data_IF_848684250914
#
_entry.id   IF_848684250914
#
_cell.length_a   1.000
_cell.length_b   1.000
_cell.length_c   1.000
_cell.angle_alpha   90.00
_cell.angle_beta   90.00
_cell.angle_gamma   90.00
#
_symmetry.space_group_name_H-M   'P 1'
#
loop_
_entity.id
_entity.type
_entity.pdbx_description
1 polymer ?
#
# COMPACT_ATOMS: atom_id res chain seq x y z
N UNK A 1 14.56 31.77 18.12
CA UNK A 1 14.60 30.16 17.77
C UNK A 1 13.78 30.57 16.41
N UNK A 2 14.26 29.92 15.12
CA UNK A 2 13.25 30.18 14.21
C UNK A 2 12.10 29.67 14.04
N UNK A 3 11.11 30.53 13.25
CA UNK A 3 9.65 30.45 13.11
C UNK A 3 9.56 29.09 12.44
N UNK A 4 9.11 27.89 12.29
CA UNK A 4 8.27 26.54 11.98
C UNK A 4 7.93 27.17 10.53
N UNK A 5 8.18 27.01 9.82
CA UNK A 5 7.63 27.05 8.21
C UNK A 5 6.63 25.89 7.80
N UNK A 6 4.96 26.41 8.27
CA UNK A 6 4.35 26.21 7.86
C UNK A 6 4.29 25.57 6.53
N UNK A 7 4.52 25.24 6.01
CA UNK A 7 4.70 24.73 4.66
C UNK A 7 2.77 24.43 4.28
N UNK A 8 2.51 25.58 3.54
CA UNK A 8 1.03 25.52 2.87
C UNK A 8 1.07 25.48 2.01
N UNK A 9 0.07 24.33 1.40
CA UNK A 9 -0.44 23.87 0.00
C UNK A 9 -0.55 25.15 -1.36
N UNK A 10 -0.44 26.01 -0.28
CA UNK A 10 -1.07 27.43 -1.56
C UNK A 10 0.40 28.01 -2.14
N UNK A 11 1.66 27.82 -1.67
CA UNK A 11 2.66 28.87 -2.11
C UNK A 11 3.14 27.87 -3.34
N UNK A 12 3.44 28.39 -4.12
CA UNK A 12 4.12 28.17 -5.65
C UNK A 12 5.01 27.08 -5.42
N UNK A 13 4.75 26.05 -5.91
CA UNK A 13 5.85 24.61 -5.67
C UNK A 13 6.96 24.86 -6.38
N UNK A 14 7.95 24.98 -5.86
CA UNK A 14 9.24 25.34 -6.56
C UNK A 14 10.03 24.08 -6.65
N UNK A 15 10.24 23.87 -7.72
CA UNK A 15 11.31 22.04 -8.09
C UNK A 15 11.78 21.51 -6.43
N UNK A 16 12.55 22.42 -5.95
CA UNK A 16 12.88 21.84 -4.40
C UNK A 16 12.17 21.44 -3.65
N UNK A 17 10.76 22.32 -3.41
CA UNK A 17 10.03 21.72 -2.26
C UNK A 17 9.42 20.41 -2.73
N UNK A 18 8.53 20.29 -4.06
CA UNK A 18 7.80 19.39 -4.66
C UNK A 18 9.10 17.96 -4.41
N UNK A 19 10.38 18.24 -4.70
CA UNK A 19 11.59 16.91 -4.43
C UNK A 19 11.29 16.72 -2.38
N UNK A 20 11.29 17.17 -1.98
CA UNK A 20 11.38 17.30 -0.60
C UNK A 20 10.29 16.86 -0.11
N UNK A 21 8.90 16.96 -0.63
CA UNK A 21 8.12 16.24 -0.26
C UNK A 21 7.24 14.90 -0.75
N UNK A 22 7.77 14.72 -2.18
CA UNK A 22 8.22 13.23 -3.00
C UNK A 22 9.30 12.89 -2.30
N UNK A 23 10.14 12.97 -1.89
CA UNK A 23 11.63 11.85 -1.37
C UNK A 23 11.56 10.82 -0.52
N UNK A 24 10.60 11.00 0.91
CA UNK A 24 9.99 9.68 1.46
C UNK A 24 9.14 8.49 0.99
N UNK A 25 7.85 9.45 -0.45
CA UNK A 25 7.94 8.62 -0.85
C UNK A 25 8.56 7.48 -2.46
N UNK A 26 8.91 8.33 -2.86
CA UNK A 26 10.20 7.71 -3.48
C UNK A 26 11.21 6.71 -3.10
N UNK A 27 11.72 7.34 -1.60
CA UNK A 27 12.19 5.91 -0.85
C UNK A 27 11.96 4.58 -0.89
N UNK A 28 10.45 5.14 -0.48
CA UNK A 28 9.51 4.00 0.09
C UNK A 28 9.26 2.96 -1.39
N UNK A 29 8.97 3.48 -2.16
CA UNK A 29 9.22 3.07 -3.25
C UNK A 29 10.41 1.82 -3.89
N UNK A 30 11.74 2.71 -3.76
CA UNK A 30 12.33 2.44 -4.16
C UNK A 30 13.00 1.01 -2.99
N UNK A 31 13.01 1.26 -2.01
CA UNK A 31 12.95 -0.18 -0.85
C UNK A 31 12.24 -1.10 -1.09
N UNK A 32 10.46 -0.73 -1.80
CA UNK A 32 9.74 -2.06 -1.88
C UNK A 32 9.87 -2.93 -3.21
N UNK A 33 10.76 -1.83 -4.36
CA UNK A 33 11.09 -2.51 -5.08
C UNK A 33 12.43 -3.49 -4.86
N UNK A 34 13.81 -2.94 -4.10
CA UNK A 34 14.39 -4.26 -3.53
C UNK A 34 13.54 -5.25 -3.26
N UNK A 35 13.22 -4.85 -2.04
CA UNK A 35 12.42 -6.40 -1.41
C UNK A 35 11.81 -7.22 -2.63
N UNK A 36 11.07 -6.38 -3.69
CA UNK A 36 10.55 -7.78 -4.58
C UNK A 36 11.82 -8.27 -5.47
N UNK A 37 12.79 -7.61 -5.90
CA UNK A 37 14.16 -8.72 -6.29
C UNK A 37 14.46 -9.14 -5.52
N UNK A 38 14.71 -8.56 -4.27
CA UNK A 38 15.42 -9.48 -2.64
C UNK A 38 14.50 -11.06 -2.73
N UNK A 39 13.43 -11.16 -2.55
CA UNK A 39 12.45 -12.31 -2.40
C UNK A 39 12.29 -12.85 -3.91
N UNK A 40 12.41 -12.80 -4.57
CA UNK A 40 12.41 -13.03 -6.09
C UNK A 40 13.90 -14.15 -6.04
N UNK A 41 14.83 -13.34 -6.01
CA UNK A 41 16.55 -13.55 -6.27
C UNK A 41 16.32 -15.02 -4.50
N UNK A 42 16.40 -14.84 -3.73
CA UNK A 42 15.75 -15.87 -2.72
C UNK A 42 15.26 -16.85 -2.89
N UNK A 43 14.01 -16.90 -3.64
CA UNK A 43 12.44 -17.67 -3.65
C UNK A 43 13.33 -18.56 -4.96
N UNK A 44 13.80 -17.88 -6.23
CA UNK A 44 14.66 -18.76 -7.25
C UNK A 44 16.00 -19.43 -6.84
N UNK A 45 16.22 -19.24 -6.04
CA UNK A 45 18.04 -19.95 -5.50
C UNK A 45 17.70 -20.66 -4.77
N UNK A 46 17.12 -20.22 -3.70
CA UNK A 46 16.45 -21.71 -2.86
C UNK A 46 15.65 -23.01 -2.72
N UNK A 47 14.63 -22.57 -3.60
CA UNK A 47 13.28 -23.00 -3.70
C UNK A 47 13.38 -23.24 -5.36
N UNK A 48 14.44 -22.96 -6.14
CA UNK A 48 14.36 -23.29 -7.32
C UNK A 48 13.33 -22.50 -8.24
N UNK A 49 13.50 -22.93 -9.89
CA UNK A 49 12.70 -22.10 -11.15
C UNK A 49 11.12 -22.42 -11.17
N UNK A 50 10.61 -23.81 -10.51
CA UNK A 50 9.27 -23.90 -10.37
C UNK A 50 8.74 -23.46 -9.81
N UNK A 51 9.42 -23.19 -8.24
CA UNK A 51 8.53 -22.54 -6.88
C UNK A 51 8.50 -20.90 -7.83
N UNK A 52 9.08 -20.05 -8.20
CA UNK A 52 9.66 -19.15 -8.46
C UNK A 52 8.23 -18.48 -9.76
N UNK A 53 8.33 -20.02 -10.43
CA UNK A 53 7.11 -19.39 -11.57
C UNK A 53 5.99 -19.60 -10.72
N UNK A 54 5.46 -20.36 -9.99
CA UNK A 54 4.19 -20.57 -9.01
C UNK A 54 4.48 -19.38 -8.52
N UNK A 55 5.24 -18.24 -7.89
CA UNK A 55 4.48 -17.42 -7.16
C UNK A 55 4.10 -16.73 -8.35
N UNK A 56 5.07 -16.36 -9.45
CA UNK A 56 4.54 -15.13 -10.41
C UNK A 56 2.75 -15.75 -10.98
N UNK A 57 2.87 -16.86 -10.90
CA UNK A 57 1.36 -17.34 -11.49
C UNK A 57 0.47 -16.43 -10.21
N UNK A 58 0.60 -16.69 -9.09
CA UNK A 58 -0.42 -16.58 -7.91
C UNK A 58 -0.34 -14.93 -8.17
N UNK A 59 0.92 -13.58 -8.32
CA UNK A 59 0.97 -12.02 -8.44
C UNK A 59 -0.10 -11.70 -8.70
N UNK A 60 -1.01 -11.81 -9.67
CA UNK A 60 -2.00 -11.05 -10.10
C UNK A 60 -3.12 -10.87 -8.85
N UNK A 61 -3.06 -11.99 -8.14
CA UNK A 61 -3.99 -12.30 -6.87
C UNK A 61 -3.64 -11.49 -6.06
N UNK A 62 -2.37 -11.74 -5.37
CA UNK A 62 -1.66 -10.67 -4.71
C UNK A 62 -1.78 -9.28 -4.59
N UNK A 63 -1.87 -8.66 -6.00
CA UNK A 63 -1.75 -7.53 -6.44
C UNK A 63 -3.32 -6.88 -6.72
N UNK A 64 -4.51 -8.01 -6.34
CA UNK A 64 -6.04 -7.35 -6.05
C UNK A 64 -5.92 -7.20 -4.69
N UNK A 65 -5.13 -8.48 -3.85
CA UNK A 65 -5.41 -8.25 -2.80
C UNK A 65 -5.31 -6.91 -1.76
N UNK A 66 -3.82 -6.65 -2.33
CA UNK A 66 -3.01 -5.85 -2.24
C UNK A 66 -3.60 -4.00 -2.62
N UNK A 67 -3.97 -4.41 -3.70
CA UNK A 67 -4.79 -3.19 -4.20
C UNK A 67 -5.95 -2.93 -3.68
N UNK A 68 -6.39 -3.29 -2.36
CA UNK A 68 -7.66 -3.07 -1.41
C UNK A 68 -7.17 -2.15 -0.55
N UNK A 69 -6.04 -3.37 -0.18
CA UNK A 69 -5.19 -2.13 0.76
C UNK A 69 -4.88 -0.77 0.93
N UNK A 70 -4.65 -0.94 -0.59
CA UNK A 70 -3.81 0.51 -1.27
C UNK A 70 -4.81 1.65 -1.31
N UNK A 71 -5.82 1.14 -2.27
CA UNK A 71 -6.99 1.81 -2.09
C UNK A 71 -8.17 2.71 -0.62
N UNK A 72 -7.76 1.88 0.37
CA UNK A 72 -8.22 2.04 1.59
C UNK A 72 -7.35 3.50 2.11
N UNK A 73 -5.81 2.95 1.78
CA UNK A 73 -4.67 3.66 2.72
C UNK A 73 -4.37 5.38 1.80
N UNK A 74 -4.91 4.75 0.94
CA UNK A 74 -4.67 5.80 -0.19
C UNK A 74 -5.51 7.21 -0.29
N UNK A 75 -6.59 6.69 -0.22
CA UNK A 75 -8.12 7.01 -0.29
C UNK A 75 -8.53 7.72 1.25
N UNK A 76 -8.33 6.75 2.07
CA UNK A 76 -8.84 7.15 3.01
C UNK A 76 -7.56 8.75 3.67
N UNK A 77 -6.23 8.19 3.28
CA UNK A 77 -5.69 9.27 3.86
C UNK A 77 -5.87 10.50 3.26
N UNK A 78 -6.49 10.61 2.07
CA UNK A 78 -6.53 11.96 1.37
C UNK A 78 -7.73 12.64 2.46
N UNK A 79 -8.55 11.70 2.58
CA UNK A 79 -10.09 12.14 3.57
C UNK A 79 -9.40 12.64 4.69
N UNK A 80 -8.86 12.09 5.28
CA UNK A 80 -8.30 12.63 6.94
C UNK A 80 -7.51 13.76 6.24
N UNK A 81 -6.37 13.73 5.44
CA UNK A 81 -5.57 15.13 5.46
C UNK A 81 -6.30 15.84 5.00
N UNK A 82 -7.00 16.24 4.33
CA UNK A 82 -8.64 17.13 4.17
C UNK A 82 -9.21 17.83 5.45
N UNK A 83 -9.94 16.99 5.77
CA UNK A 83 -10.25 17.32 7.59
C UNK A 83 -9.82 17.61 8.47
N UNK A 84 -8.84 17.22 8.11
CA UNK A 84 -7.62 17.90 8.75
C UNK A 84 -7.40 19.35 8.60
N UNK A 85 -7.05 19.96 7.41
CA UNK A 85 -6.66 20.78 6.73
C UNK A 85 -7.99 21.95 7.18
N UNK A 86 -9.22 21.46 6.94
CA UNK A 86 -10.16 22.32 7.25
C UNK A 86 -10.26 22.73 8.74
N UNK A 87 -9.57 22.39 9.62
CA UNK A 87 -9.44 22.26 10.67
C UNK A 87 -10.19 21.44 12.19
N UNK A 88 -10.85 20.96 11.52
CA UNK A 88 -11.57 19.90 12.30
C UNK A 88 -11.04 18.32 12.77
N UNK A 89 -10.07 18.69 13.54
CA UNK A 89 -9.13 17.89 14.41
C UNK A 89 -10.02 16.41 14.58
N UNK A 90 -11.49 16.71 15.39
CA UNK A 90 -11.87 15.77 15.99
C UNK A 90 -12.38 14.60 15.01
N UNK A 91 -13.17 14.91 14.24
CA UNK A 91 -13.78 14.70 13.08
C UNK A 91 -12.55 13.41 12.28
N UNK A 92 -11.10 14.16 12.04
CA UNK A 92 -10.10 13.88 11.35
C UNK A 92 -9.69 12.58 12.49
N UNK A 93 -9.59 12.44 13.35
CA UNK A 93 -9.29 11.82 14.62
C UNK A 93 -10.31 10.15 13.93
N UNK A 94 -11.91 11.01 14.01
CA UNK A 94 -12.57 9.42 13.57
C UNK A 94 -12.40 9.04 12.74
N UNK A 95 -12.35 9.78 11.48
CA UNK A 95 -12.31 9.40 10.32
C UNK A 95 -11.17 8.41 10.45
N UNK A 96 -9.87 8.49 10.74
CA UNK A 96 -8.93 7.78 10.89
C UNK A 96 -8.91 6.40 11.86
N UNK A 97 -9.83 6.59 12.80
CA UNK A 97 -9.98 5.00 13.89
C UNK A 97 -11.30 4.70 12.93
N UNK A 98 -12.37 5.23 12.42
CA UNK A 98 -13.28 4.13 11.32
C UNK A 98 -11.96 3.30 10.16
N UNK A 99 -11.49 4.32 9.32
CA UNK A 99 -10.48 3.62 8.41
C UNK A 99 -9.70 2.26 8.71
N UNK A 100 -9.37 2.52 10.10
CA UNK A 100 -8.58 1.56 10.52
C UNK A 100 -9.20 0.34 10.86
N UNK A 101 -10.53 0.61 11.52
CA UNK A 101 -11.41 -0.46 11.72
C UNK A 101 -11.58 -1.35 10.65
N UNK A 102 -12.19 0.15 9.60
CA UNK A 102 -12.46 -0.66 8.54
C UNK A 102 -11.87 -1.32 7.70
N UNK A 103 -10.56 -1.18 7.22
CA UNK A 103 -9.37 -2.14 6.60
C UNK A 103 -8.75 -3.09 7.50
N UNK A 104 -9.07 -3.27 8.93
CA UNK A 104 -9.11 -4.85 9.94
C UNK A 104 -10.45 -5.65 9.03
N UNK A 105 -11.14 -5.08 9.31
CA UNK A 105 -12.81 -5.80 8.77
C UNK A 105 -12.49 -6.22 7.76
N UNK A 106 -11.97 -5.94 6.18
CA UNK A 106 -11.83 -5.82 5.24
C UNK A 106 -10.39 -6.86 4.89
N UNK A 107 -9.60 -6.18 5.63
CA UNK A 107 -8.89 -7.64 5.76
C UNK A 107 -8.69 -8.72 6.33
N UNK A 108 -9.44 -9.26 7.35
CA UNK A 108 -10.24 -10.48 7.50
C UNK A 108 -10.92 -11.38 6.75
N UNK A 109 -11.91 -10.35 5.96
CA UNK A 109 -12.51 -10.71 5.06
C UNK A 109 -12.22 -11.46 3.46
N UNK A 110 -11.17 -10.15 3.71
CA UNK A 110 -9.98 -10.75 2.42
C UNK A 110 -9.14 -12.03 2.78
N UNK A 111 -9.04 -12.04 3.96
CA UNK A 111 -8.20 -13.11 4.02
C UNK A 111 -9.21 -14.61 3.77
N UNK A 112 -10.59 -14.74 4.79
CA UNK A 112 -10.89 -15.62 4.66
C UNK A 112 -11.34 -16.34 3.28
N UNK A 113 -11.86 -15.54 2.59
CA UNK A 113 -12.07 -15.20 1.12
C UNK A 113 -10.82 -15.89 0.31
N UNK A 114 -9.67 -15.49 0.69
CA UNK A 114 -8.70 -16.02 0.03
C UNK A 114 -7.98 -16.90 0.37
N UNK A 115 -8.53 -18.09 1.22
CA UNK A 115 -7.90 -19.29 2.29
C UNK A 115 -8.76 -20.17 1.76
N UNK A 116 -10.50 -19.96 1.29
CA UNK A 116 -11.44 -20.43 0.86
C UNK A 116 -11.06 -21.07 -0.86
N UNK A 117 -10.83 -19.83 -1.48
CA UNK A 117 -11.03 -19.82 -2.63
C UNK A 117 -9.15 -19.81 -3.08
N UNK A 118 -8.52 -20.49 -2.21
CA UNK A 118 -7.28 -20.64 -2.78
C UNK A 118 -6.81 -21.45 -3.72
N UNK A 119 -7.55 -22.96 -3.38
CA UNK A 119 -7.37 -23.94 -5.02
C UNK A 119 -7.99 -23.44 -5.81
N UNK A 120 -9.06 -23.28 -6.33
CA UNK A 120 -9.86 -22.84 -7.50
C UNK A 120 -9.11 -21.43 -8.07
N UNK A 121 -8.51 -20.92 -7.27
CA UNK A 121 -7.91 -19.06 -7.96
C UNK A 121 -6.96 -20.21 -8.28
N UNK A 122 -5.87 -20.86 -7.71
CA UNK A 122 -4.14 -21.41 -8.21
C UNK A 122 -4.95 -22.51 -9.00
N UNK A 123 -5.80 -23.16 -9.48
CA UNK A 123 -6.16 -23.67 -10.47
C UNK A 123 -6.73 -23.08 -11.87
N UNK A 124 -7.46 -21.85 -11.57
CA UNK A 124 -7.48 -20.73 -12.84
C UNK A 124 -6.70 -19.82 -13.57
N UNK A 125 -5.48 -19.95 -12.67
CA UNK A 125 -4.35 -19.00 -12.63
C UNK A 125 -3.57 -20.15 -13.52
N UNK A 126 -3.57 -21.49 -13.62
CA UNK A 126 -2.73 -22.17 -14.62
C UNK A 126 -1.95 -23.35 -13.43
N UNK A 127 -2.27 -23.50 -12.28
CA UNK A 127 -1.69 -24.73 -11.63
C UNK A 127 -2.21 -26.10 -11.72
N UNK A 128 -1.91 -26.88 -12.67
CA UNK A 128 -1.85 -28.02 -12.95
C UNK A 128 -0.85 -29.08 -12.33
#
# INVERSE_FOLDING_TARGET
MEIKMKIKLSDHFTYGRLLRFCLPSVIMMVFTSIYGVVDGFFVSNFAGKVSFAAINLVMPFIMILGGLGFMIGAGGSALVARTLGEGDKKRASQYFSMLVYFTVICGIITTVIGIIFMRPIAQMLGAT
#
